data_IF_060523250362
#
_entry.id   IF_060523250362
#
_cell.length_a   1.000
_cell.length_b   1.000
_cell.length_c   1.000
_cell.angle_alpha   90.00
_cell.angle_beta   90.00
_cell.angle_gamma   90.00
#
_symmetry.space_group_name_H-M   'P 1'
#
loop_
_entity.id
_entity.type
_entity.pdbx_description
1 polymer ?
#
# COMPACT_ATOMS: atom_id res chain seq x y z
N UNK A 1 3.21 -6.28 -10.65
CA UNK A 1 4.53 -6.23 -10.88
C UNK A 1 5.11 -7.64 -10.22
N UNK A 2 4.18 -8.68 -9.27
CA UNK A 2 4.61 -10.03 -8.58
C UNK A 2 4.11 -10.88 -9.50
N UNK A 3 3.48 -10.47 -10.36
CA UNK A 3 2.57 -11.55 -11.26
C UNK A 3 3.58 -11.69 -12.87
N UNK A 4 3.72 -10.74 -13.13
CA UNK A 4 4.71 -10.20 -14.47
C UNK A 4 6.21 -10.43 -14.01
N UNK A 5 7.01 -10.78 -12.61
CA UNK A 5 8.54 -10.88 -12.44
C UNK A 5 8.47 -12.27 -11.85
N UNK A 6 7.39 -12.58 -11.40
CA UNK A 6 7.38 -13.92 -11.17
C UNK A 6 6.43 -14.99 -11.37
N UNK A 7 5.38 -14.88 -12.58
CA UNK A 7 5.14 -15.62 -13.05
C UNK A 7 3.82 -15.25 -11.86
N UNK A 8 2.26 -16.18 -12.54
CA UNK A 8 1.16 -16.59 -11.56
C UNK A 8 0.92 -17.13 -10.53
N UNK A 9 2.37 -18.25 -10.08
CA UNK A 9 2.21 -18.68 -8.73
C UNK A 9 2.74 -17.84 -7.92
N UNK A 10 2.72 -16.12 -7.75
CA UNK A 10 3.11 -15.63 -6.78
C UNK A 10 2.23 -14.76 -6.15
N UNK A 11 0.84 -15.88 -6.28
CA UNK A 11 -0.01 -15.32 -5.73
C UNK A 11 -0.52 -16.54 -4.35
N UNK A 12 -0.01 -17.98 -5.17
CA UNK A 12 0.18 -18.88 -4.05
C UNK A 12 0.91 -18.26 -3.00
N UNK A 13 2.25 -17.52 -2.99
CA UNK A 13 3.34 -17.25 -2.30
C UNK A 13 2.68 -16.12 -1.57
N UNK A 14 2.17 -15.09 -2.26
CA UNK A 14 1.32 -14.42 -1.14
C UNK A 14 0.76 -14.68 -0.54
N UNK A 15 -0.74 -15.52 -0.58
CA UNK A 15 -1.66 -16.42 0.07
C UNK A 15 -1.11 -16.76 1.68
N UNK A 16 0.39 -17.35 1.31
CA UNK A 16 1.25 -18.48 2.16
C UNK A 16 1.58 -17.14 3.15
N UNK A 17 2.20 -15.88 2.76
CA UNK A 17 3.07 -14.56 3.64
C UNK A 17 1.67 -13.78 3.94
N UNK A 18 0.39 -13.96 3.77
CA UNK A 18 -0.86 -13.31 4.81
C UNK A 18 -0.94 -14.15 5.75
N UNK A 19 -0.65 -15.52 5.85
CA UNK A 19 -1.43 -16.34 6.73
C UNK A 19 -0.26 -16.47 8.01
N UNK A 20 0.97 -15.84 7.44
CA UNK A 20 1.88 -15.61 8.20
C UNK A 20 1.99 -14.52 8.68
N UNK A 21 1.62 -13.76 7.89
CA UNK A 21 1.63 -12.13 8.42
C UNK A 21 0.14 -11.54 9.76
N UNK A 22 -0.70 -12.48 9.16
CA UNK A 22 -1.71 -12.32 10.39
C UNK A 22 -1.13 -12.36 11.85
N UNK A 23 -0.54 -13.51 12.20
CA UNK A 23 0.06 -13.84 13.30
C UNK A 23 1.23 -13.00 13.72
N UNK A 24 1.89 -12.32 12.68
CA UNK A 24 2.75 -11.41 12.97
C UNK A 24 2.34 -9.95 13.65
N UNK A 25 1.16 -9.88 12.54
CA UNK A 25 0.47 -8.00 12.88
C UNK A 25 -0.05 -8.02 13.80
N UNK A 26 -1.21 -9.51 14.61
CA UNK A 26 -1.60 -9.70 15.58
C UNK A 26 -0.56 -9.14 16.53
N UNK A 27 0.66 -9.85 16.82
CA UNK A 27 1.48 -9.44 17.66
C UNK A 27 1.87 -8.53 17.81
N UNK A 28 2.06 -7.63 16.75
CA UNK A 28 2.66 -6.47 16.73
C UNK A 28 1.38 -5.58 17.36
N UNK A 29 0.23 -5.58 16.94
CA UNK A 29 -0.69 -4.73 17.51
C UNK A 29 -1.24 -4.65 18.88
N UNK A 30 -0.69 -6.32 19.16
CA UNK A 30 -1.25 -6.30 20.99
C UNK A 30 0.54 -5.78 21.65
N UNK A 31 1.08 -5.96 21.13
CA UNK A 31 2.34 -5.18 21.97
C UNK A 31 2.26 -3.23 21.73
N UNK A 32 1.81 -2.81 20.49
CA UNK A 32 1.35 -1.50 20.48
C UNK A 32 0.56 -0.97 21.58
N UNK A 33 -1.09 -1.83 21.66
CA UNK A 33 -1.45 -1.38 22.17
C UNK A 33 -1.32 -1.60 23.66
N UNK A 34 -0.78 -2.49 24.28
CA UNK A 34 -0.45 -2.81 25.51
C UNK A 34 1.09 -1.79 26.02
N UNK A 35 1.34 -1.19 25.31
CA UNK A 35 2.61 -0.52 25.75
C UNK A 35 3.07 0.52 25.67
N UNK A 36 1.83 1.01 24.67
CA UNK A 36 1.14 2.82 24.31
C UNK A 36 1.01 3.83 26.03
N UNK A 37 1.42 4.75 25.57
CA UNK A 37 1.63 5.88 25.98
C UNK A 37 0.48 7.57 25.65
N UNK A 38 0.42 7.86 26.50
CA UNK A 38 -0.14 9.24 26.38
C UNK A 38 0.83 10.43 26.22
N UNK A 39 0.49 11.12 24.91
CA UNK A 39 1.54 12.18 24.97
C UNK A 39 1.25 13.58 25.03
N UNK A 40 1.96 14.32 25.25
CA UNK A 40 1.44 16.11 26.16
C UNK A 40 0.28 16.48 25.54
N UNK A 41 -0.34 15.92 24.24
CA UNK A 41 -1.76 16.59 23.65
C UNK A 41 -2.57 15.91 24.33
N UNK A 42 -2.47 14.57 24.74
CA UNK A 42 -3.58 13.77 25.48
C UNK A 42 -3.64 12.50 24.58
N UNK A 43 -2.68 12.35 23.59
CA UNK A 43 -3.30 11.49 22.30
C UNK A 43 -2.72 10.21 22.71
N UNK A 44 -3.22 8.80 22.41
CA UNK A 44 -2.37 7.67 22.63
C UNK A 44 -1.04 7.56 21.43
N UNK A 45 -0.11 6.62 21.72
CA UNK A 45 1.13 6.92 21.09
C UNK A 45 1.10 5.10 21.09
N UNK A 46 2.13 4.72 20.32
CA UNK A 46 2.72 3.30 20.53
C UNK A 46 3.28 3.17 19.50
N UNK A 47 3.90 1.64 19.20
CA UNK A 47 4.58 1.32 18.06
C UNK A 47 5.75 0.86 18.44
N UNK A 48 6.62 0.00 17.51
CA UNK A 48 8.15 -0.37 18.10
C UNK A 48 8.55 0.58 18.96
N UNK A 49 9.28 1.43 18.63
CA UNK A 49 9.83 1.93 19.72
C UNK A 49 9.10 2.48 20.93
N UNK A 50 7.71 2.46 21.27
CA UNK A 50 7.33 2.25 22.80
C UNK A 50 7.30 0.82 23.42
N UNK A 51 7.03 -0.41 22.12
CA UNK A 51 6.99 -1.42 23.26
C UNK A 51 8.57 -1.96 23.47
N UNK A 52 9.47 -1.69 22.34
CA UNK A 52 11.09 -1.43 23.03
C UNK A 52 11.76 -0.61 23.89
N UNK A 53 10.82 0.82 24.29
CA UNK A 53 11.20 1.20 25.25
C UNK A 53 10.64 0.46 26.66
N UNK A 54 9.06 0.57 26.14
CA UNK A 54 8.38 0.10 27.53
C UNK A 54 8.56 -1.72 27.76
N UNK A 55 8.79 -2.16 26.95
CA UNK A 55 8.69 -3.93 26.99
C UNK A 55 10.04 -4.37 27.41
N UNK A 56 11.45 -3.53 26.69
CA UNK A 56 12.42 -4.17 26.74
C UNK A 56 13.29 -3.41 28.17
N UNK A 57 12.72 -2.44 28.11
CA UNK A 57 13.41 -1.10 29.24
C UNK A 57 14.21 -0.11 28.70
N UNK A 58 14.30 0.85 29.60
CA UNK A 58 15.05 2.10 28.89
C UNK A 58 16.25 1.84 27.81
N UNK A 59 17.37 0.85 28.34
CA UNK A 59 18.29 0.32 28.35
C UNK A 59 18.63 0.51 26.51
N UNK A 60 17.61 -0.25 26.14
CA UNK A 60 16.90 -0.41 24.41
C UNK A 60 16.09 0.93 23.24
N UNK A 61 16.29 1.89 24.75
CA UNK A 61 15.35 2.56 23.81
C UNK A 61 16.29 3.53 22.07
N UNK A 62 17.91 3.17 22.46
CA UNK A 62 18.32 3.74 21.32
C UNK A 62 18.03 2.71 19.77
N UNK A 63 17.53 1.56 20.23
CA UNK A 63 16.84 0.36 18.92
C UNK A 63 15.68 1.27 18.56
N UNK A 64 14.79 1.65 19.22
CA UNK A 64 13.61 2.56 19.36
C UNK A 64 13.88 3.81 18.43
N UNK A 65 15.01 4.29 18.69
CA UNK A 65 15.47 5.66 17.48
C UNK A 65 16.01 5.44 16.54
N UNK A 66 16.56 4.41 16.06
CA UNK A 66 16.98 3.84 14.85
C UNK A 66 15.29 3.40 14.12
N UNK A 67 14.55 2.78 14.76
CA UNK A 67 13.65 2.10 13.97
C UNK A 67 13.05 3.23 13.65
N UNK A 68 12.58 4.72 14.31
CA UNK A 68 12.08 6.07 14.29
C UNK A 68 12.73 6.49 12.70
N UNK A 69 13.92 6.74 12.90
CA UNK A 69 15.10 7.18 11.89
C UNK A 69 14.86 6.69 10.18
N UNK A 70 14.69 5.56 10.31
CA UNK A 70 14.79 4.78 9.60
C UNK A 70 13.09 4.65 8.43
N UNK A 71 11.87 4.67 9.69
CA UNK A 71 10.72 4.82 9.41
C UNK A 71 10.63 6.11 9.02
N UNK A 72 10.69 7.02 9.78
CA UNK A 72 10.76 8.53 9.32
C UNK A 72 10.80 8.75 7.46
N UNK A 73 12.27 8.10 7.49
CA UNK A 73 12.49 8.53 6.34
C UNK A 73 12.00 7.70 4.99
N UNK A 74 11.51 6.28 5.35
CA UNK A 74 11.32 5.16 4.65
C UNK A 74 9.26 6.08 4.36
N UNK A 75 8.64 6.68 5.70
CA UNK A 75 7.62 7.52 4.70
C UNK A 75 7.69 9.01 3.89
N UNK A 76 8.89 9.46 3.97
CA UNK A 76 9.21 10.48 3.00
C UNK A 76 9.06 9.93 1.31
N UNK A 77 10.04 8.32 1.27
CA UNK A 77 10.07 8.24 -0.03
C UNK A 77 9.31 7.02 -0.34
N UNK A 78 8.98 5.96 0.43
CA UNK A 78 7.89 5.50 -0.31
C UNK A 78 6.59 5.25 0.10
N UNK A 79 6.08 5.94 1.29
CA UNK A 79 5.03 6.65 1.93
C UNK A 79 4.09 7.44 1.00
N UNK A 80 5.36 8.49 0.79
CA UNK A 80 4.85 9.79 0.26
C UNK A 80 5.17 9.48 -1.25
N UNK A 81 6.88 10.21 -1.57
CA UNK A 81 6.92 10.74 -2.89
C UNK A 81 6.90 9.81 -4.60
N UNK A 82 6.85 8.29 -3.83
CA UNK A 82 6.53 7.27 -4.70
C UNK A 82 4.91 7.35 -4.72
N UNK A 83 3.91 7.46 -4.18
CA UNK A 83 2.67 7.00 -3.81
C UNK A 83 2.08 8.34 -5.07
N UNK A 84 2.97 9.54 -4.20
CA UNK A 84 2.21 10.94 -5.61
C UNK A 84 2.61 10.96 -6.71
N UNK A 85 3.77 10.03 -7.12
CA UNK A 85 3.97 9.95 -8.64
C UNK A 85 3.26 8.94 -9.45
N UNK A 86 2.85 7.86 -8.44
CA UNK A 86 1.83 6.66 -8.80
C UNK A 86 0.07 7.40 -9.34
N UNK A 87 0.03 8.16 -8.53
CA UNK A 87 -1.22 8.75 -8.78
C UNK A 87 -1.00 9.85 -9.99
N UNK A 88 0.01 10.59 -9.66
CA UNK A 88 0.12 11.65 -10.82
C UNK A 88 0.47 11.16 -12.74
N UNK A 89 1.24 9.98 -12.44
CA UNK A 89 1.21 8.63 -13.69
C UNK A 89 -0.24 8.01 -14.08
N UNK A 90 -0.85 7.53 -13.05
CA UNK A 90 -2.26 6.92 -13.49
C UNK A 90 -3.21 8.04 -13.66
N UNK A 91 -3.31 9.31 -13.44
CA UNK A 91 -4.06 10.53 -13.85
C UNK A 91 -3.52 10.56 -15.79
N UNK A 92 -2.22 10.53 -15.84
CA UNK A 92 -1.24 11.04 -16.77
C UNK A 92 -1.56 9.89 -18.31
N UNK A 93 -1.72 8.50 -17.27
CA UNK A 93 -2.34 7.58 -18.79
C UNK A 93 -3.83 7.75 -18.80
N UNK A 94 -4.49 8.52 -17.91
CA UNK A 94 -6.07 8.42 -18.45
C UNK A 94 -6.65 9.85 -19.24
N UNK A 95 -5.61 10.50 -19.01
CA UNK A 95 -5.43 12.12 -19.78
C UNK A 95 -5.07 11.55 -21.28
N UNK A 96 -3.86 10.77 -21.62
CA UNK A 96 -3.61 9.93 -23.04
C UNK A 96 -4.40 9.31 -23.36
N UNK A 97 -5.31 8.48 -22.73
CA UNK A 97 -6.53 7.14 -23.33
C UNK A 97 -7.91 8.63 -23.76
N UNK A 98 -7.88 9.71 -23.51
CA UNK A 98 -8.76 10.53 -23.74
C UNK A 98 -8.18 11.42 -24.85
N UNK A 99 -6.75 12.18 -24.61
CA UNK A 99 -6.49 12.77 -25.99
C UNK A 99 -5.04 12.40 -25.93
N UNK A 100 -4.22 11.66 -26.91
CA UNK A 100 -3.19 10.72 -27.19
C UNK A 100 -1.54 12.37 -27.44
N UNK A 101 -2.16 13.04 -28.12
CA UNK A 101 -1.55 14.17 -28.16
C UNK A 101 -0.98 14.92 -27.35
N UNK A 102 -1.36 15.09 -26.09
CA UNK A 102 -1.47 15.34 -24.91
C UNK A 102 0.14 15.84 -24.29
N UNK A 103 0.44 16.79 -24.92
CA UNK A 103 1.63 17.49 -24.36
C UNK A 103 2.60 18.02 -23.37
N UNK A 104 1.92 18.46 -22.22
CA UNK A 104 1.54 19.24 -21.21
C UNK A 104 1.98 18.26 -19.91
N UNK A 105 2.61 17.08 -19.84
CA UNK A 105 3.08 16.66 -18.57
C UNK A 105 3.37 17.15 -17.37
N UNK A 106 4.64 17.90 -17.59
CA UNK A 106 4.80 18.72 -16.95
C UNK A 106 4.59 19.68 -15.72
N UNK A 107 3.53 20.00 -16.44
CA UNK A 107 2.50 21.13 -16.05
C UNK A 107 1.03 20.28 -15.42
N UNK A 108 0.98 19.56 -15.53
CA UNK A 108 0.13 18.68 -15.48
C UNK A 108 0.49 17.78 -13.79
N UNK A 109 1.52 17.04 -13.92
CA UNK A 109 2.16 16.84 -12.89
C UNK A 109 2.25 17.67 -11.66
N UNK A 110 2.58 18.93 -11.75
CA UNK A 110 3.13 20.19 -10.54
C UNK A 110 1.57 20.32 -10.40
N UNK A 111 0.77 20.83 -11.04
CA UNK A 111 -0.88 21.26 -10.65
C UNK A 111 -1.20 20.21 -10.22
N UNK A 112 -1.29 18.40 -10.54
CA UNK A 112 -1.63 17.32 -9.63
C UNK A 112 -0.82 17.39 -7.96
N UNK A 113 0.50 17.53 -8.27
CA UNK A 113 1.32 18.11 -6.80
C UNK A 113 0.94 18.58 -6.45
N UNK A 114 0.92 20.22 -6.49
CA UNK A 114 0.31 21.08 -5.76
C UNK A 114 -1.31 20.70 -4.64
N UNK A 115 -1.75 20.47 -5.89
CA UNK A 115 -3.68 19.84 -5.24
C UNK A 115 -3.12 18.95 -4.27
N UNK A 116 -2.52 17.59 -4.47
CA UNK A 116 -2.32 16.55 -3.82
C UNK A 116 -2.01 17.19 -2.51
N UNK A 117 -0.54 18.30 -2.35
CA UNK A 117 0.03 18.59 -1.09
C UNK A 117 -1.05 19.57 -0.36
N UNK A 118 -2.29 20.59 -1.12
CA UNK A 118 -2.99 21.22 -0.28
C UNK A 118 -3.79 20.67 0.54
N UNK A 119 -4.61 19.54 -0.43
CA UNK A 119 -5.29 18.28 0.28
C UNK A 119 -4.85 17.13 1.59
N UNK A 120 -3.59 17.06 1.32
CA UNK A 120 -2.83 16.24 2.16
C UNK A 120 -2.49 17.56 3.77
N UNK A 121 -2.19 18.86 3.41
CA UNK A 121 -2.23 19.89 4.50
C UNK A 121 -3.36 20.03 4.97
N UNK A 122 -4.62 19.69 4.49
CA UNK A 122 -6.19 20.23 5.26
C UNK A 122 -6.13 19.50 6.51
N UNK A 123 -5.70 18.07 6.14
CA UNK A 123 -6.03 16.41 6.69
C UNK A 123 -5.06 16.47 7.61
N UNK A 124 -3.23 16.38 7.51
CA UNK A 124 -3.01 16.68 8.27
C UNK A 124 -2.82 17.67 9.40
N UNK A 125 -2.64 19.09 9.27
CA UNK A 125 -2.78 19.65 9.87
C UNK A 125 -4.13 19.77 10.83
N UNK A 126 -4.82 19.01 10.52
CA UNK A 126 -6.42 18.86 11.57
C UNK A 126 -6.10 17.56 12.57
N UNK A 127 -4.95 16.80 12.83
CA UNK A 127 -4.08 16.17 13.80
C UNK A 127 -4.95 14.98 13.35
N UNK A 128 -4.71 13.70 14.02
CA UNK A 128 -5.01 12.36 14.15
C UNK A 128 -6.81 12.21 13.85
N UNK A 129 -7.26 13.19 14.54
CA UNK A 129 -9.03 12.70 14.52
C UNK A 129 -9.48 13.23 13.51
N UNK A 130 -8.41 13.81 12.66
CA UNK A 130 -9.50 14.63 11.43
C UNK A 130 -8.87 13.82 10.11
N UNK A 131 -7.70 12.91 10.49
CA UNK A 131 -7.35 12.16 9.58
C UNK A 131 -7.62 10.40 9.98
N UNK A 132 -8.41 10.47 10.87
CA UNK A 132 -9.45 9.22 11.03
C UNK A 132 -10.60 9.42 10.48
N UNK A 133 -11.07 10.77 10.90
CA UNK A 133 -12.51 10.61 10.02
C UNK A 133 -12.37 10.86 8.35
N UNK A 134 -11.38 11.34 7.41
CA UNK A 134 -11.06 10.95 6.56
C UNK A 134 -10.63 9.88 6.11
N UNK A 135 -10.41 8.79 6.28
CA UNK A 135 -9.77 7.49 6.07
C UNK A 135 -10.87 6.90 6.60
N UNK A 136 -11.75 6.70 7.98
CA UNK A 136 -12.93 5.96 7.82
C UNK A 136 -13.93 6.11 6.82
N UNK A 137 -13.87 7.10 6.03
CA UNK A 137 -15.01 7.13 4.66
C UNK A 137 -14.11 7.22 3.61
N UNK A 138 -13.48 7.01 3.17
CA UNK A 138 -12.21 7.14 2.20
C UNK A 138 -12.30 5.99 1.85
N UNK A 139 -11.50 4.80 2.75
CA UNK A 139 -11.02 3.51 2.79
C UNK A 139 -12.26 2.62 1.85
N UNK A 140 -13.19 2.37 2.54
CA UNK A 140 -14.55 1.50 2.27
C UNK A 140 -15.26 1.89 0.77
N UNK A 141 -15.12 3.35 1.07
CA UNK A 141 -15.82 3.60 -0.21
C UNK A 141 -14.93 2.94 -2.02
N UNK A 142 -13.33 3.61 -1.17
CA UNK A 142 -12.36 2.92 -2.27
C UNK A 142 -12.20 1.52 -2.55
N UNK A 143 -12.59 0.62 -1.58
CA UNK A 143 -12.85 -0.64 -1.55
C UNK A 143 -13.21 -1.66 -2.66
N UNK A 144 -14.77 -1.21 -2.01
CA UNK A 144 -16.10 -1.65 -2.36
C UNK A 144 -15.80 -1.06 -3.83
N UNK A 145 -15.45 0.30 -4.54
CA UNK A 145 -15.51 0.39 -6.14
C UNK A 145 -14.82 -0.31 -6.99
N UNK A 146 -13.37 -0.64 -6.11
CA UNK A 146 -12.98 -1.68 -6.77
C UNK A 146 -12.79 -3.13 -6.79
N UNK A 147 -12.99 -3.76 -5.20
CA UNK A 147 -13.72 -4.85 -5.57
C UNK A 147 -14.62 -5.18 -6.70
N UNK A 148 -16.00 -4.39 -6.78
CA UNK A 148 -16.73 -4.30 -7.67
C UNK A 148 -16.22 -4.49 -8.94
N UNK A 149 -15.32 -3.96 -9.62
CA UNK A 149 -14.90 -3.73 -10.81
C UNK A 149 -14.08 -4.77 -11.19
N UNK A 150 -13.12 -5.40 -10.11
CA UNK A 150 -12.53 -6.49 -10.19
C UNK A 150 -13.20 -7.76 -10.51
N UNK A 151 -14.45 -7.95 -9.40
CA UNK A 151 -15.33 -9.00 -9.82
C UNK A 151 -16.15 -9.49 -10.92
N UNK A 152 -16.16 -7.42 -11.64
CA UNK A 152 -17.01 -7.80 -12.87
C UNK A 152 -16.08 -8.36 -14.21
N UNK A 153 -14.81 -8.21 -14.22
CA UNK A 153 -13.85 -8.75 -15.25
C UNK A 153 -13.80 -10.39 -14.63
N UNK A 154 -13.65 -10.61 -13.50
CA UNK A 154 -13.41 -12.30 -12.96
C UNK A 154 -14.89 -12.93 -13.48
N UNK A 155 -16.02 -12.15 -13.68
CA UNK A 155 -17.37 -12.96 -13.05
C UNK A 155 -16.97 -12.90 -15.21
N UNK A 156 -16.80 -12.01 -15.81
CA UNK A 156 -16.93 -11.58 -17.13
C UNK A 156 -15.99 -13.26 -18.11
N UNK A 157 -15.00 -13.48 -17.36
CA UNK A 157 -14.10 -14.31 -17.72
C UNK A 157 -13.79 -15.67 -17.12
N UNK A 158 -15.13 -15.67 -16.49
CA UNK A 158 -15.47 -17.00 -15.31
C UNK A 158 -14.95 -18.11 -16.07
N UNK A 159 -15.20 -18.24 -16.62
CA UNK A 159 -14.85 -19.77 -17.82
C UNK A 159 -13.19 -19.66 -17.79
N UNK A 160 -12.21 -18.72 -17.45
CA UNK A 160 -11.13 -19.08 -17.31
C UNK A 160 -9.88 -19.06 -15.95
N UNK A 161 -11.24 -19.05 -14.60
CA UNK A 161 -10.78 -19.35 -13.09
C UNK A 161 -10.45 -20.86 -13.69
N UNK A 162 -10.60 -21.49 -14.23
CA UNK A 162 -10.16 -23.56 -13.72
C UNK A 162 -8.48 -23.37 -14.09
N UNK A 163 -8.25 -22.76 -15.35
CA UNK A 163 -7.24 -22.26 -15.96
C UNK A 163 -6.18 -21.65 -14.97
N UNK A 164 -6.85 -20.54 -14.78
CA UNK A 164 -5.84 -19.49 -13.75
C UNK A 164 -5.75 -19.98 -12.69
N UNK A 165 -6.62 -20.72 -12.15
CA UNK A 165 -6.47 -21.38 -10.59
C UNK A 165 -5.06 -22.41 -10.64
N UNK A 166 -5.05 -23.53 -11.86
CA UNK A 166 -4.13 -24.41 -12.24
C UNK A 166 -3.22 -24.06 -12.36
N UNK A 167 -3.02 -22.61 -13.22
CA UNK A 167 -1.24 -21.91 -13.66
C UNK A 167 -0.55 -21.38 -12.07
N UNK A 168 -1.61 -20.97 -11.72
CA UNK A 168 -1.09 -20.40 -9.95
C UNK A 168 -0.33 -21.51 -8.98
N UNK A 169 -1.29 -23.05 -8.99
CA UNK A 169 -0.91 -23.60 -8.37
C UNK A 169 0.46 -24.59 -9.09
N UNK A 170 0.53 -24.72 -10.54
CA UNK A 170 1.58 -25.45 -11.23
C UNK A 170 2.99 -24.18 -11.03
N UNK A 171 2.48 -23.11 -11.08
CA UNK A 171 3.68 -21.93 -11.41
C UNK A 171 4.16 -21.76 -10.49
N UNK A 172 3.24 -22.18 -8.78
CA UNK A 172 3.79 -21.90 -7.57
C UNK A 172 5.67 -22.50 -7.13
N UNK A 173 5.42 -23.64 -8.05
CA UNK A 173 6.18 -24.76 -7.76
C UNK A 173 7.14 -25.39 -8.52
N UNK A 174 6.26 -24.99 -9.86
CA UNK A 174 7.09 -25.37 -11.45
C UNK A 174 6.80 -24.26 -12.62
N UNK A 175 7.42 -23.11 -12.09
CA UNK A 175 6.97 -21.57 -12.96
C UNK A 175 7.92 -21.68 -14.58
N UNK A 176 8.94 -22.95 -14.70
CA UNK A 176 9.02 -22.67 -16.55
C UNK A 176 7.75 -23.30 -17.03
N UNK A 177 7.05 -24.07 -16.13
CA UNK A 177 5.86 -24.77 -17.24
C UNK A 177 4.76 -23.80 -17.61
N UNK A 178 4.49 -22.66 -16.29
CA UNK A 178 3.38 -21.76 -17.19
C UNK A 178 3.73 -20.30 -17.79
N UNK A 179 5.28 -20.51 -17.55
CA UNK A 179 5.75 -19.03 -18.22
C UNK A 179 6.73 -19.39 -19.41
N UNK A 180 6.49 -20.42 -19.78
CA UNK A 180 7.91 -20.58 -21.00
C UNK A 180 8.99 -20.48 -20.61
N UNK A 181 9.45 -20.65 -19.63
CA UNK A 181 10.55 -20.52 -19.26
C UNK A 181 11.23 -18.84 -18.89
N UNK A 182 10.61 -18.30 -18.54
CA UNK A 182 10.96 -16.55 -18.54
C UNK A 182 11.20 -16.13 -16.61
N UNK A 183 10.72 -17.12 -16.32
CA UNK A 183 10.39 -17.17 -14.80
C UNK A 183 11.30 -18.37 -14.41
N UNK A 184 12.58 -18.07 -14.30
CA UNK A 184 13.43 -19.27 -14.34
C UNK A 184 13.66 -20.15 -13.06
N UNK A 185 12.86 -19.67 -12.14
CA UNK A 185 13.42 -20.66 -10.38
C UNK A 185 12.27 -20.28 -9.88
N UNK A 186 11.57 -21.21 -8.68
CA UNK A 186 10.75 -21.07 -7.70
C UNK A 186 11.13 -20.37 -6.77
N UNK A 187 12.56 -20.35 -6.57
CA UNK A 187 12.88 -19.06 -5.46
C UNK A 187 12.87 -17.73 -5.74
N UNK A 188 12.56 -17.44 -7.07
CA UNK A 188 12.41 -15.74 -7.55
C UNK A 188 10.35 -15.64 -7.51
N UNK A 189 9.94 -16.77 -7.36
CA UNK A 189 8.09 -16.88 -7.49
C UNK A 189 8.11 -16.38 -5.92
N UNK A 190 8.45 -17.22 -5.26
CA UNK A 190 8.68 -17.69 -3.44
C UNK A 190 8.89 -15.84 -3.28
N UNK A 191 9.88 -15.56 -3.54
CA UNK A 191 11.15 -13.72 -3.40
C UNK A 191 9.77 -12.97 -3.79
N UNK A 192 9.05 -13.05 -4.79
CA UNK A 192 8.25 -11.56 -5.44
C UNK A 192 6.94 -12.17 -4.97
N UNK A 193 6.32 -13.35 -4.19
CA UNK A 193 5.30 -13.54 -3.55
C UNK A 193 5.31 -13.17 -2.47
N UNK A 194 6.29 -13.55 -1.55
CA UNK A 194 6.46 -12.61 -0.42
C UNK A 194 6.42 -11.40 -0.14
N UNK A 195 7.77 -10.55 -0.69
CA UNK A 195 8.22 -9.21 -0.95
C UNK A 195 6.52 -8.42 -0.88
N UNK A 196 5.83 -8.54 -2.19
CA UNK A 196 4.50 -8.15 -2.18
C UNK A 196 3.59 -8.60 -1.62
N UNK A 197 3.40 -9.26 -1.06
CA UNK A 197 2.36 -9.16 0.00
C UNK A 197 3.07 -8.69 1.40
N UNK A 198 4.12 -9.01 1.91
CA UNK A 198 4.48 -8.02 3.26
C UNK A 198 4.44 -6.56 3.14
N UNK A 199 4.74 -6.21 1.70
CA UNK A 199 5.00 -5.01 1.24
C UNK A 199 3.76 -4.37 1.16
N UNK A 200 2.13 -4.84 0.96
CA UNK A 200 0.76 -4.48 0.58
C UNK A 200 0.41 -4.82 2.42
N UNK A 201 0.27 -5.10 3.15
CA UNK A 201 -0.28 -5.66 4.52
C UNK A 201 0.64 -4.80 5.41
N UNK A 202 1.84 -4.58 5.59
CA UNK A 202 2.85 -4.03 5.98
C UNK A 202 3.41 -4.65 7.59
N UNK A 203 2.87 -6.15 7.27
CA UNK A 203 3.01 -7.46 8.56
C UNK A 203 4.71 -7.48 8.92
N UNK A 204 5.09 -7.32 10.38
CA UNK A 204 6.38 -6.92 10.58
C UNK A 204 7.46 -6.22 10.27
N UNK A 205 6.86 -4.77 9.68
CA UNK A 205 7.31 -3.57 9.33
C UNK A 205 7.27 -2.41 10.00
N UNK A 206 6.49 -3.07 11.49
CA UNK A 206 6.54 -1.82 12.63
C UNK A 206 5.19 -0.91 12.39
N UNK A 207 4.97 -0.31 11.20
CA UNK A 207 4.43 0.33 10.59
C UNK A 207 2.77 0.44 11.51
N UNK A 208 1.89 -0.34 10.74
CA UNK A 208 1.01 -0.29 11.35
C UNK A 208 0.58 -0.27 12.71
N UNK A 209 1.40 -1.04 13.41
CA UNK A 209 1.30 -0.57 14.84
C UNK A 209 0.99 0.92 15.65
N UNK A 210 1.60 1.67 14.40
CA UNK A 210 1.86 3.27 14.84
C UNK A 210 0.43 3.85 15.22
N UNK A 211 -0.72 3.25 14.16
CA UNK A 211 -1.68 3.71 13.66
C UNK A 211 -3.10 3.02 14.54
N UNK A 212 -2.72 1.41 14.94
CA UNK A 212 -3.89 1.04 15.79
C UNK A 212 -3.63 1.40 17.47
N UNK A 213 -2.10 1.83 18.30
CA UNK A 213 -1.82 2.84 19.12
C UNK A 213 -2.95 3.58 19.57
N UNK A 214 -3.34 4.13 18.57
CA UNK A 214 -3.93 5.63 18.79
C UNK A 214 -5.58 5.08 18.84
N UNK A 215 -6.15 3.89 18.65
CA UNK A 215 -7.42 3.29 19.06
C UNK A 215 -7.85 3.71 20.27
N UNK A 216 -9.20 4.06 20.20
CA UNK A 216 -9.92 4.03 21.89
C UNK A 216 -10.20 2.56 22.43
N UNK A 217 -9.83 1.98 21.75
CA UNK A 217 -10.07 0.17 22.34
C UNK A 217 -9.26 0.07 23.62
N UNK A 218 -9.20 -0.73 24.22
CA UNK A 218 -8.56 -0.89 25.45
C UNK A 218 -8.03 -2.17 25.69
N UNK A 219 -8.52 -2.91 25.36
CA UNK A 219 -8.21 -4.67 25.10
C UNK A 219 -7.47 -4.80 23.86
N UNK A 220 -5.71 -4.79 24.33
CA UNK A 220 -5.03 -5.55 23.65
C UNK A 220 -5.03 -6.35 22.42
N UNK A 221 -5.69 -7.44 22.83
CA UNK A 221 -6.37 -8.90 22.19
C UNK A 221 -7.72 -8.52 21.10
N UNK A 222 -8.40 -7.62 21.70
CA UNK A 222 -9.53 -7.45 20.54
C UNK A 222 -9.14 -6.43 19.67
N UNK A 223 -8.10 -5.34 19.80
CA UNK A 223 -7.56 -4.76 19.06
C UNK A 223 -6.36 -5.42 17.65
N UNK A 224 -5.92 -6.15 18.45
CA UNK A 224 -4.93 -7.35 17.29
C UNK A 224 -5.74 -8.31 16.53
N UNK A 225 -7.15 -8.63 16.64
CA UNK A 225 -8.29 -8.45 15.82
C UNK A 225 -8.40 -7.94 14.63
N UNK A 226 -8.45 -7.26 14.96
CA UNK A 226 -8.59 -6.41 13.90
C UNK A 226 -7.58 -6.26 12.98
N UNK A 227 -5.86 -6.14 13.23
CA UNK A 227 -4.48 -6.24 12.51
C UNK A 227 -4.86 -7.49 11.66
N UNK A 228 -5.79 -8.72 11.84
CA UNK A 228 -6.12 -10.23 11.69
C UNK A 228 -6.40 -9.63 10.51
N UNK A 229 -7.94 -9.06 10.34
CA UNK A 229 -8.95 -9.19 9.82
C UNK A 229 -8.22 -7.88 8.51
N UNK A 230 -7.62 -6.83 8.79
CA UNK A 230 -6.64 -6.03 7.74
C UNK A 230 -5.95 -6.62 6.98
N UNK A 231 -4.99 -7.58 7.37
CA UNK A 231 -4.43 -8.23 6.42
C UNK A 231 -5.04 -9.28 5.64
N UNK A 232 -6.17 -10.08 6.20
CA UNK A 232 -6.90 -10.44 5.40
C UNK A 232 -7.69 -9.69 4.01
N UNK A 233 -8.24 -8.79 4.39
CA UNK A 233 -9.01 -8.17 3.78
C UNK A 233 -7.90 -7.36 2.59
N UNK A 234 -6.91 -7.12 3.09
CA UNK A 234 -6.08 -6.39 1.60
C UNK A 234 -4.95 -7.81 0.73
N UNK A 235 -4.54 -8.74 1.36
CA UNK A 235 -3.93 -9.25 1.02
C UNK A 235 -4.59 -10.93 0.26
N UNK A 236 -5.59 -11.30 0.85
CA UNK A 236 -6.18 -12.56 0.31
C UNK A 236 -7.39 -11.86 -0.43
N UNK A 237 -8.36 -10.74 0.09
CA UNK A 237 -9.26 -10.47 -0.77
C UNK A 237 -8.55 -9.33 -1.69
N UNK A 238 -8.32 -8.71 -1.66
CA UNK A 238 -8.03 -7.06 -2.85
C UNK A 238 -6.43 -7.68 -3.73
N UNK A 239 -5.16 -7.94 -3.22
CA UNK A 239 -4.37 -8.45 -4.09
C UNK A 239 -4.79 -10.04 -4.46
N UNK A 240 -5.59 -10.53 -4.21
CA UNK A 240 -5.71 -11.97 -4.84
C UNK A 240 -7.18 -11.10 -6.09
N UNK A 241 -7.72 -10.77 -5.99
CA UNK A 241 -8.95 -9.98 -6.88
C UNK A 241 -7.62 -8.68 -8.03
N UNK A 242 -7.20 -8.65 -7.57
CA UNK A 242 -6.07 -7.91 -8.25
C UNK A 242 -5.38 -8.97 -9.48
N UNK A 243 -4.34 -9.62 -8.79
CA UNK A 243 -3.83 -10.64 -9.53
C UNK A 243 -4.83 -11.58 -10.54
N UNK A 244 -6.18 -12.18 -10.00
CA UNK A 244 -7.04 -12.83 -10.57
C UNK A 244 -7.96 -11.95 -11.95
N UNK A 245 -7.64 -10.40 -11.78
CA UNK A 245 -8.38 -9.68 -12.54
C UNK A 245 -7.59 -9.65 -13.71
N UNK A 246 -6.00 -9.51 -12.97
CA UNK A 246 -4.79 -9.33 -14.95
C UNK A 246 -4.81 -11.36 -15.24
N UNK A 247 -5.13 -11.92 -14.76
CA UNK A 247 -5.11 -13.52 -15.06
C UNK A 247 -5.99 -14.05 -15.90
N UNK A 248 -6.61 -13.09 -15.63
CA UNK A 248 -8.37 -13.84 -16.10
C UNK A 248 -8.64 -12.40 -17.13
N UNK A 249 -8.09 -11.56 -17.77
CA UNK A 249 -8.57 -10.77 -18.24
C UNK A 249 -7.87 -11.06 -19.92
N UNK A 250 -7.02 -12.03 -19.93
CA UNK A 250 -6.71 -12.78 -21.32
C UNK A 250 -5.47 -11.54 -22.03
N UNK A 251 -5.26 -10.86 -21.35
CA UNK A 251 -4.57 -9.66 -21.91
C UNK A 251 -2.88 -10.38 -21.93
N UNK A 252 -1.94 -9.75 -23.06
CA UNK A 252 -0.37 -10.51 -22.66
C UNK A 252 0.15 -9.81 -21.80
N UNK A 253 0.57 -11.09 -20.95
CA UNK A 253 1.42 -10.83 -19.59
C UNK A 253 3.07 -11.30 -19.96
N UNK A 254 3.91 -10.32 -20.75
CA UNK A 254 5.17 -10.01 -21.01
C UNK A 254 5.80 -10.58 -19.26
N UNK A 255 6.49 -12.19 -19.06
CA UNK A 255 7.07 -12.19 -18.09
C UNK A 255 8.19 -11.92 -17.45
N UNK A 256 8.71 -11.52 -16.93
CA UNK A 256 10.08 -11.43 -16.03
C UNK A 256 10.50 -10.06 -16.75
N UNK A 257 9.39 -9.46 -17.23
CA UNK A 257 9.93 -7.65 -17.33
C UNK A 257 8.78 -6.92 -15.90
N UNK A 258 9.19 -5.77 -15.59
CA UNK A 258 8.35 -4.95 -14.56
C UNK A 258 7.04 -4.82 -15.32
N UNK A 259 6.20 -5.31 -14.48
CA UNK A 259 5.22 -4.92 -14.72
C UNK A 259 4.37 -2.92 -14.43
N UNK A 260 4.18 -2.77 -15.91
CA UNK A 260 3.22 -1.16 -15.55
C UNK A 260 2.53 -1.41 -14.99
N UNK A 261 1.31 0.11 -14.30
CA UNK A 261 0.12 0.68 -14.09
C UNK A 261 -0.75 0.16 -14.79
N UNK A 262 -0.44 0.44 -16.37
CA UNK A 262 -1.18 0.08 -17.69
C UNK A 262 -1.39 -0.82 -17.85
N UNK A 263 -0.73 -2.04 -17.25
CA UNK A 263 -1.55 -3.53 -17.37
C UNK A 263 -2.68 -3.56 -16.44
N UNK A 264 -2.59 -3.18 -15.29
CA UNK A 264 -4.23 -2.88 -14.81
C UNK A 264 -5.28 -2.00 -15.28
N UNK A 265 -4.82 -1.34 -15.78
CA UNK A 265 -5.93 -0.10 -17.04
C UNK A 265 -6.69 -1.05 -18.13
N UNK A 266 -5.38 -1.52 -18.61
CA UNK A 266 -5.29 -2.30 -19.55
C UNK A 266 -6.67 -4.01 -19.53
N UNK A 267 -6.17 -4.54 -18.12
CA UNK A 267 -7.72 -5.85 -17.96
C UNK A 267 -8.87 -4.93 -17.58
N UNK A 268 -9.07 -3.99 -16.89
CA UNK A 268 -10.14 -3.33 -16.96
C UNK A 268 -10.99 -3.12 -18.37
N UNK A 269 -9.90 -2.23 -18.77
CA UNK A 269 -10.23 -1.97 -20.34
C UNK A 269 -10.98 -3.21 -21.35
N UNK A 270 -10.44 -4.42 -21.29
CA UNK A 270 -11.19 -4.91 -21.41
C UNK A 270 -13.00 -5.76 -21.71
N UNK A 271 -13.36 -4.85 -20.16
CA UNK A 271 -14.84 -5.04 -20.40
C UNK A 271 -15.09 -3.67 -20.03
N UNK A 272 -14.63 -2.12 -19.83
CA UNK A 272 -14.91 -0.58 -19.36
C UNK A 272 -14.44 -0.04 -20.77
N UNK A 273 -14.02 -0.70 -21.90
CA UNK A 273 -13.27 0.00 -22.76
C UNK A 273 -11.95 0.86 -22.25
N UNK A 274 -10.94 0.82 -23.38
CA UNK A 274 -9.58 1.25 -23.05
C UNK A 274 -9.86 2.65 -21.98
N UNK A 275 -10.39 3.80 -22.47
CA UNK A 275 -10.72 4.66 -22.04
C UNK A 275 -11.60 4.34 -20.39
N UNK A 276 -12.85 3.89 -20.40
CA UNK A 276 -13.13 3.26 -19.06
C UNK A 276 -12.54 2.83 -18.07
N UNK A 277 -10.88 2.13 -18.25
CA UNK A 277 -10.56 1.18 -17.76
C UNK A 277 -9.57 2.04 -17.32
N UNK A 278 -8.82 3.16 -17.81
CA UNK A 278 -7.89 3.91 -17.29
C UNK A 278 -8.54 4.83 -16.67
N UNK A 279 -9.89 5.45 -16.23
CA UNK A 279 -10.71 6.56 -15.64
C UNK A 279 -10.65 5.26 -14.69
N UNK A 280 -10.81 4.64 -14.16
CA UNK A 280 -11.39 3.47 -13.20
C UNK A 280 -10.31 3.50 -12.14
N UNK A 281 -9.06 2.80 -13.21
CA UNK A 281 -7.24 2.92 -12.39
C UNK A 281 -7.18 4.37 -11.91
N UNK A 282 -6.99 5.17 -12.69
CA UNK A 282 -6.80 6.45 -12.41
C UNK A 282 -7.57 7.12 -10.75
N UNK A 283 -9.15 6.74 -10.74
CA UNK A 283 -9.89 6.76 -9.76
C UNK A 283 -9.24 6.49 -8.72
N UNK A 284 -9.35 4.92 -8.80
CA UNK A 284 -9.03 4.03 -7.74
C UNK A 284 -7.36 4.17 -6.81
N UNK A 285 -6.79 4.55 -8.12
CA UNK A 285 -5.26 4.87 -7.49
C UNK A 285 -4.80 6.13 -6.64
N UNK A 286 -5.81 7.23 -7.23
CA UNK A 286 -5.89 8.30 -6.82
C UNK A 286 -6.29 7.94 -5.12
N UNK A 287 -7.16 7.66 -5.26
CA UNK A 287 -7.92 7.34 -3.58
C UNK A 287 -6.98 6.38 -2.75
N UNK A 288 -6.41 5.32 -3.13
CA UNK A 288 -5.89 4.35 -2.29
C UNK A 288 -4.00 4.88 -2.16
N UNK A 289 -3.39 5.48 -3.02
CA UNK A 289 -2.35 6.29 -3.04
C UNK A 289 -2.35 7.25 -1.88
N UNK A 290 -3.34 8.02 -2.15
CA UNK A 290 -3.66 9.40 -1.29
C UNK A 290 -4.06 8.99 0.17
N UNK A 291 -4.71 8.06 0.52
CA UNK A 291 -4.67 7.59 1.92
C UNK A 291 -3.72 6.48 2.31
N UNK A 292 -2.45 6.08 1.40
CA UNK A 292 -1.60 5.59 2.10
C UNK A 292 -0.20 6.80 1.67
N UNK A 293 -0.40 8.01 1.38
CA UNK A 293 0.64 9.12 1.67
C UNK A 293 -0.40 9.77 3.34
N UNK A 294 -1.52 9.52 3.71
CA UNK A 294 -2.03 10.02 4.82
C UNK A 294 -1.46 9.48 5.70
N UNK A 295 -1.53 8.11 5.99
CA UNK A 295 -1.21 7.55 7.00
C UNK A 295 0.21 6.91 6.94
N UNK A 296 1.21 6.80 6.51
CA UNK A 296 2.23 6.65 6.00
C UNK A 296 2.88 8.66 6.93
N UNK A 297 2.15 9.75 6.44
CA UNK A 297 2.62 10.60 7.37
C UNK A 297 2.31 10.27 8.81
N UNK A 298 1.22 9.47 9.14
CA UNK A 298 1.13 9.58 10.64
C UNK A 298 2.14 9.06 11.28
N UNK A 299 2.75 7.80 10.48
CA UNK A 299 3.54 7.11 10.87
C UNK A 299 5.37 7.74 11.15
N UNK A 300 5.33 8.60 10.06
CA UNK A 300 6.41 9.41 10.42
C UNK A 300 6.54 10.36 11.21
N UNK A 301 5.31 11.31 11.39
CA UNK A 301 4.97 12.23 12.46
C UNK A 301 5.37 11.39 13.59
N UNK A 302 4.60 10.36 14.06
CA UNK A 302 4.98 9.68 15.36
C UNK A 302 6.31 9.22 15.76
N UNK A 303 6.99 9.17 14.81
CA UNK A 303 8.56 8.63 14.79
C UNK A 303 9.16 9.69 15.06
N UNK A 304 9.22 11.02 14.47
CA UNK A 304 9.81 11.92 14.89
C UNK A 304 9.02 12.82 15.90
N UNK A 305 8.35 12.66 16.43
CA UNK A 305 7.66 13.10 18.11
C UNK A 305 8.28 11.79 18.80
N UNK A 306 8.81 10.56 18.71
CA UNK A 306 9.56 10.11 20.12
C UNK A 306 10.86 10.25 19.99
N UNK A 307 11.34 10.74 18.63
CA UNK A 307 12.93 11.27 18.73
C UNK A 307 12.75 12.69 19.22
N UNK A 308 12.33 13.64 18.94
CA UNK A 308 12.33 15.10 19.23
C UNK A 308 11.01 15.86 20.25
N UNK A 309 10.31 14.77 20.40
CA UNK A 309 9.94 15.52 21.04
C UNK A 309 8.37 16.01 19.86
N UNK A 310 7.20 16.42 20.87
CA UNK A 310 5.56 16.72 20.24
C UNK A 310 6.04 17.98 19.30
N UNK A 311 6.92 18.61 19.91
CA UNK A 311 7.10 19.88 19.25
C UNK A 311 7.60 19.48 17.49
N UNK A 312 8.17 18.89 17.08
CA UNK A 312 9.02 18.17 15.88
C UNK A 312 7.80 17.69 15.15
N UNK A 313 6.56 17.04 15.46
CA UNK A 313 5.36 16.79 14.15
C UNK A 313 5.69 18.02 13.65
N UNK A 314 4.88 19.13 13.75
CA UNK A 314 4.85 20.41 12.91
C UNK A 314 5.87 20.56 11.41
N UNK A 315 6.90 20.89 11.91
CA UNK A 315 8.31 20.89 11.06
C UNK A 315 8.45 19.53 10.02
N UNK A 316 7.96 18.30 10.85
CA UNK A 316 7.78 17.08 9.82
C UNK A 316 6.65 17.15 8.70
N UNK A 317 5.73 17.02 9.24
CA UNK A 317 4.65 17.70 8.17
C UNK A 317 4.24 18.45 7.60
N UNK A 318 5.05 19.91 8.02
CA UNK A 318 5.48 20.39 6.28
C UNK A 318 6.21 19.84 5.51
N UNK A 319 7.65 19.49 5.79
CA UNK A 319 8.21 18.50 4.99
C UNK A 319 7.54 17.60 4.42
N UNK A 320 6.79 16.71 5.12
CA UNK A 320 6.11 15.90 4.20
C UNK A 320 5.56 16.36 3.55
N UNK A 321 4.45 17.45 3.41
CA UNK A 321 3.54 17.72 2.38
C UNK A 321 4.39 18.67 1.04
N UNK A 322 5.56 18.82 1.26
CA UNK A 322 6.65 19.42 0.46
C UNK A 322 7.17 18.06 -0.62
N UNK A 323 7.52 17.07 -0.23
CA UNK A 323 7.75 16.21 -0.61
C UNK A 323 6.67 15.46 -1.33
N UNK A 324 5.42 15.41 -1.19
CA UNK A 324 4.14 15.50 -2.47
C UNK A 324 4.46 16.09 -3.53
N UNK A 325 5.08 17.13 -3.44
CA UNK A 325 5.04 18.00 -5.13
C UNK A 325 6.48 17.60 -5.21
N UNK A 326 7.30 17.01 -4.78
CA UNK A 326 8.60 16.36 -5.04
C UNK A 326 8.49 15.51 -5.86
N UNK A 327 7.55 14.53 -5.00
CA UNK A 327 7.15 12.57 -5.92
C UNK A 327 6.19 13.20 -7.09
N UNK A 328 5.25 14.00 -6.91
CA UNK A 328 4.45 14.46 -8.43
C UNK A 328 5.07 14.91 -9.69
N UNK A 329 6.64 15.53 -9.08
CA UNK A 329 7.63 16.10 -10.32
C UNK A 329 8.65 15.48 -11.00
N UNK A 330 9.34 14.84 -9.70
CA UNK A 330 10.59 13.68 -10.49
C UNK A 330 10.06 12.44 -10.58
N UNK A 331 10.53 12.20 -11.45
CA UNK A 331 10.27 10.65 -12.29
C UNK A 331 11.23 9.94 -11.15
N UNK A 332 10.80 9.01 -10.19
CA UNK A 332 11.35 8.29 -9.25
C UNK A 332 11.43 6.44 -9.97
N UNK A 333 12.09 6.65 -10.52
CA UNK A 333 12.24 5.48 -11.04
C UNK A 333 12.89 4.29 -9.81
N UNK A 334 12.20 3.56 -9.18
CA UNK A 334 12.78 2.21 -8.14
C UNK A 334 12.26 0.72 -8.50
#
# INVERSE_FOLDING_TARGET
TAVTLGGPGTLFWLWVTALIGMATKYSEVLLAVKFRERNKYGDWVGGPMYYIKNGLGKNWKWLGIIFCVFAALAALGTGNAIQAGNIVGSIHTAVLAFNPDFSGEATLNLVLGIVLAILAAVVLFGGVKRLGAVTEKLVPCMAVVYILACLAIILYNASSLPTVFHDIFVGAFTPNGVTGGAVGSMFLVISWGMKRGIFSNEAGLGTAPMAHATTSEREPVKQALYGIFEVFMDTIIICSLTGLTLLCSGIDLNYGVTGEISLVSEALGTLFTQKGGALVIAVALALFAFSTILGWALYGSRCCEFIFGSKAIRPYQVIYVLMIVVGATVDLEL
#
